data_IF_887760627867
#
_entry.id   IF_887760627867
#
_cell.length_a   1.000
_cell.length_b   1.000
_cell.length_c   1.000
_cell.angle_alpha   90.00
_cell.angle_beta   90.00
_cell.angle_gamma   90.00
#
_symmetry.space_group_name_H-M   'P 1'
#
loop_
_entity.id
_entity.type
_entity.pdbx_description
1 polymer ?
#
# COMPACT_ATOMS: atom_id res chain seq x y z
N UNK A 1 -9.48 -9.38 12.27
CA UNK A 1 -10.55 -9.00 11.86
C UNK A 1 -11.86 -9.91 12.26
N UNK A 2 -12.01 -11.21 11.95
CA UNK A 2 -13.67 -11.75 12.23
C UNK A 2 -14.14 -11.64 13.25
N UNK A 3 -12.81 -11.12 14.95
CA UNK A 3 -13.74 -11.17 16.19
C UNK A 3 -13.57 -9.69 16.08
N UNK A 4 -13.05 -8.74 15.62
CA UNK A 4 -13.31 -7.49 16.05
C UNK A 4 -14.83 -7.21 15.07
N UNK A 5 -15.45 -7.73 13.94
CA UNK A 5 -16.26 -7.53 13.57
C UNK A 5 -17.44 -8.46 14.07
N UNK A 6 -17.48 -9.39 15.09
CA UNK A 6 -18.14 -9.75 16.02
C UNK A 6 -18.49 -8.90 17.27
N UNK A 7 -17.67 -8.50 17.66
CA UNK A 7 -17.94 -6.74 18.57
C UNK A 7 -18.29 -6.06 18.14
N UNK A 8 -19.00 -5.64 16.61
CA UNK A 8 -19.77 -4.62 16.87
C UNK A 8 -18.82 -3.45 15.89
N UNK A 9 -18.01 -3.62 15.75
CA UNK A 9 -17.15 -2.15 15.45
C UNK A 9 -17.17 -1.90 14.28
N UNK A 10 -17.94 -3.08 12.97
CA UNK A 10 -17.57 -2.19 12.02
C UNK A 10 -19.55 -2.57 10.81
N UNK A 11 -19.96 -0.69 10.86
CA UNK A 11 -21.11 -0.92 10.16
C UNK A 11 -20.51 0.10 8.82
N UNK A 12 -20.41 -0.27 8.21
CA UNK A 12 -20.42 0.87 6.49
C UNK A 12 -18.99 1.71 6.03
N UNK A 13 -17.99 1.29 6.25
CA UNK A 13 -16.69 1.29 5.08
C UNK A 13 -16.21 2.89 6.07
N UNK A 14 -16.42 3.30 7.70
CA UNK A 14 -15.61 3.66 8.04
C UNK A 14 -14.17 3.07 8.38
N UNK A 15 -13.31 3.47 8.26
CA UNK A 15 -11.91 3.30 8.62
C UNK A 15 -11.49 3.60 10.14
N UNK A 16 -11.67 2.10 10.36
CA UNK A 16 -11.38 2.02 12.15
C UNK A 16 -9.85 2.47 12.16
N UNK A 17 -9.50 3.61 12.48
CA UNK A 17 -8.21 4.26 13.18
C UNK A 17 -8.51 3.79 14.43
N UNK A 18 -7.28 3.45 14.55
CA UNK A 18 -6.83 2.52 16.13
C UNK A 18 -7.06 3.55 17.43
N UNK A 19 -6.77 4.75 16.36
CA UNK A 19 -6.54 6.41 17.20
C UNK A 19 -8.11 6.44 17.96
N UNK A 20 -9.34 6.37 17.41
CA UNK A 20 -10.78 6.13 17.98
C UNK A 20 -10.87 4.88 19.20
N UNK A 21 -10.33 3.94 19.13
CA UNK A 21 -10.35 2.78 19.84
C UNK A 21 -9.68 3.29 21.36
N UNK A 22 -8.64 3.49 21.46
CA UNK A 22 -7.72 3.94 22.39
C UNK A 22 -8.27 4.75 23.57
N UNK A 23 -9.20 5.50 23.58
CA UNK A 23 -9.97 6.56 24.32
C UNK A 23 -11.30 5.72 24.60
N UNK A 24 -11.76 4.66 24.53
CA UNK A 24 -13.08 4.34 24.34
C UNK A 24 -13.55 3.23 25.66
N UNK A 25 -12.36 2.36 25.28
CA UNK A 25 -12.21 1.45 26.21
C UNK A 25 -10.85 0.64 26.88
N UNK A 26 -10.52 0.52 28.07
CA UNK A 26 -9.20 -0.29 28.01
C UNK A 26 -9.09 -1.55 27.92
N UNK A 27 -10.17 -2.61 27.66
CA UNK A 27 -9.91 -3.68 27.47
C UNK A 27 -10.16 -4.06 26.18
N UNK A 28 -10.83 -3.11 25.19
CA UNK A 28 -10.54 -3.66 23.46
C UNK A 28 -9.33 -3.00 23.08
N UNK A 29 -8.60 -2.21 23.87
CA UNK A 29 -7.18 -1.30 23.48
C UNK A 29 -6.50 -2.77 24.27
N UNK A 30 -6.69 -3.39 25.20
CA UNK A 30 -5.81 -4.76 25.57
C UNK A 30 -5.83 -5.93 24.48
N UNK A 31 -7.50 -6.25 23.74
CA UNK A 31 -7.79 -7.25 22.86
C UNK A 31 -6.76 -6.59 22.07
N UNK A 32 -6.77 -5.46 21.44
CA UNK A 32 -6.34 -4.99 19.85
C UNK A 32 -4.62 -5.30 20.01
N UNK A 33 -4.54 -5.09 21.02
CA UNK A 33 -3.10 -5.68 21.44
C UNK A 33 -2.53 -6.40 21.44
N UNK A 34 -3.54 -7.15 22.14
CA UNK A 34 -3.09 -9.20 22.12
C UNK A 34 -2.96 -9.96 21.14
N UNK A 35 -3.85 -9.17 19.56
CA UNK A 35 -4.42 -9.41 18.75
C UNK A 35 -3.29 -9.26 18.07
N UNK A 36 -2.75 -8.52 18.14
CA UNK A 36 -1.15 -7.73 17.30
C UNK A 36 -0.45 -8.28 17.51
N UNK A 37 0.05 -8.75 18.76
CA UNK A 37 1.41 -8.96 19.62
C UNK A 37 1.48 -10.81 19.17
N UNK A 38 0.10 -11.48 18.97
CA UNK A 38 -0.11 -13.01 18.70
C UNK A 38 -0.06 -13.07 17.13
N UNK A 39 0.41 -11.78 16.37
CA UNK A 39 0.48 -12.12 14.83
C UNK A 39 2.39 -12.40 14.21
N UNK A 40 2.83 -11.88 15.22
CA UNK A 40 3.90 -11.18 14.70
C UNK A 40 3.98 -10.25 13.30
N UNK A 41 3.19 -9.05 12.93
CA UNK A 41 3.09 -8.20 12.20
C UNK A 41 4.35 -7.77 11.51
N UNK A 42 4.70 -8.20 10.18
CA UNK A 42 5.67 -7.42 9.22
C UNK A 42 4.32 -5.74 8.68
N UNK A 43 5.05 -4.83 8.81
CA UNK A 43 4.09 -3.96 8.19
C UNK A 43 5.50 -2.97 7.03
N UNK A 44 5.28 -3.19 6.05
CA UNK A 44 5.40 -2.02 4.82
C UNK A 44 4.79 -1.23 4.43
N UNK A 45 4.53 0.02 4.13
CA UNK A 45 4.49 1.30 3.18
C UNK A 45 5.21 1.77 2.81
N UNK A 46 4.99 2.59 1.71
CA UNK A 46 5.05 3.45 0.77
C UNK A 46 4.80 3.97 -0.50
N UNK A 47 5.26 4.50 -1.25
CA UNK A 47 4.66 5.32 -2.32
C UNK A 47 4.51 3.87 -3.81
N UNK A 48 3.26 3.64 -3.86
CA UNK A 48 3.23 2.13 -5.13
C UNK A 48 2.69 2.55 -5.94
N UNK A 49 2.48 4.30 -6.21
CA UNK A 49 2.66 4.74 -7.71
C UNK A 49 3.16 6.57 -7.39
N UNK A 50 3.46 6.71 -8.14
CA UNK A 50 4.07 8.59 -8.32
C UNK A 50 3.55 8.93 -9.76
N UNK A 51 2.85 9.81 -9.69
CA UNK A 51 2.46 11.09 -11.08
C UNK A 51 3.98 11.51 -11.87
N UNK A 52 4.37 9.95 -12.13
CA UNK A 52 5.58 10.66 -13.46
C UNK A 52 5.35 9.62 -14.22
N UNK A 53 6.28 9.94 -15.30
CA UNK A 53 5.98 8.89 -16.61
C UNK A 53 6.69 7.82 -16.40
N UNK A 54 5.96 6.52 -16.22
CA UNK A 54 7.19 5.17 -15.63
C UNK A 54 7.65 4.80 -16.95
N UNK A 55 8.49 3.58 -17.09
CA UNK A 55 8.97 2.71 -17.63
C UNK A 55 8.36 2.44 -19.00
N UNK A 56 7.25 2.31 -18.94
CA UNK A 56 6.55 1.97 -20.27
C UNK A 56 6.10 3.09 -21.49
N UNK A 57 6.15 4.62 -20.81
CA UNK A 57 6.01 5.64 -21.18
C UNK A 57 4.27 5.94 -20.60
N UNK A 58 3.94 5.79 -19.63
CA UNK A 58 2.52 5.54 -19.16
C UNK A 58 3.15 6.73 -17.97
N UNK A 59 1.51 7.78 -18.07
CA UNK A 59 1.57 8.49 -16.59
C UNK A 59 0.01 8.73 -16.32
N UNK A 60 0.06 7.79 -15.23
CA UNK A 60 -1.26 7.71 -14.52
C UNK A 60 -1.85 9.02 -13.31
N UNK A 61 -2.64 9.49 -13.95
CA UNK A 61 -2.86 10.63 -12.94
C UNK A 61 -3.05 10.26 -11.66
N UNK A 62 -3.51 11.25 -10.81
CA UNK A 62 -4.04 10.46 -9.16
C UNK A 62 -5.32 11.13 -9.05
N UNK A 63 -5.77 11.62 -9.95
CA UNK A 63 -7.03 11.95 -9.63
C UNK A 63 -8.02 10.07 -10.37
N UNK A 64 -7.47 9.65 -11.42
CA UNK A 64 -8.03 8.25 -11.89
C UNK A 64 -7.40 7.51 -10.98
N UNK A 65 -5.95 7.80 -10.45
CA UNK A 65 -5.44 6.38 -9.50
C UNK A 65 -6.23 6.85 -8.02
N UNK A 66 -6.78 7.76 -7.93
CA UNK A 66 -7.69 7.94 -6.28
C UNK A 66 -9.22 7.11 -6.59
N UNK A 67 -9.46 7.33 -7.80
CA UNK A 67 -10.80 6.67 -7.98
C UNK A 67 -10.43 4.95 -8.10
N UNK A 68 -9.53 4.58 -8.56
CA UNK A 68 -9.67 3.51 -8.65
C UNK A 68 -9.01 2.55 -7.45
N UNK A 69 -8.26 3.49 -6.70
CA UNK A 69 -7.79 2.73 -5.22
C UNK A 69 -8.48 2.63 -4.65
N UNK A 70 -9.56 3.41 -4.09
CA UNK A 70 -11.12 3.59 -3.29
C UNK A 70 -12.16 2.34 -3.61
N UNK A 71 -12.11 2.00 -4.82
CA UNK A 71 -12.56 0.91 -5.75
C UNK A 71 -11.72 -0.47 -5.19
N UNK A 72 -10.45 -0.56 -5.55
CA UNK A 72 -9.85 -1.83 -5.39
C UNK A 72 -9.89 -1.79 -3.06
N UNK A 73 -9.90 -0.85 -2.79
CA UNK A 73 -9.87 -1.46 -1.36
C UNK A 73 -11.25 -1.23 -0.74
N UNK A 74 -12.38 -1.07 -1.08
CA UNK A 74 -13.64 -1.32 -0.82
C UNK A 74 -13.91 -2.68 -1.51
N UNK A 75 -13.47 -3.44 -1.60
CA UNK A 75 -13.06 -4.94 -2.01
C UNK A 75 -12.92 -5.57 -1.63
N UNK A 76 -12.72 -6.37 -0.19
CA UNK A 76 -12.24 -7.20 0.79
C UNK A 76 -11.36 -8.29 0.30
N UNK A 77 -11.69 -8.76 -1.14
CA UNK A 77 -10.97 -9.66 -1.70
C UNK A 77 -10.25 -9.34 -2.49
N UNK A 78 -10.53 -8.20 -2.77
CA UNK A 78 -9.59 -8.18 -4.49
C UNK A 78 -8.34 -7.03 -3.44
N UNK A 79 -8.60 -6.12 -2.24
CA UNK A 79 -7.12 -5.78 -1.85
C UNK A 79 -6.47 -6.43 -0.92
N UNK A 80 -5.73 -7.09 -2.01
CA UNK A 80 -4.46 -7.95 -1.96
C UNK A 80 -3.22 -7.65 -1.87
N UNK A 81 -1.91 -7.77 -1.03
CA UNK A 81 -0.37 -7.46 -2.15
C UNK A 81 -0.20 -8.90 -2.29
N UNK A 82 -0.01 -8.86 -3.96
CA UNK A 82 0.99 -10.24 -4.74
C UNK A 82 2.30 -10.08 -4.38
N UNK A 83 3.03 -11.20 -5.06
CA UNK A 83 4.36 -10.84 -5.36
C UNK A 83 4.72 -11.26 -6.72
N UNK A 84 5.68 -10.43 -7.45
CA UNK A 84 6.33 -10.61 -8.65
C UNK A 84 5.20 -10.79 -9.76
N UNK A 85 4.02 -10.15 -9.68
CA UNK A 85 2.72 -9.88 -10.94
C UNK A 85 2.47 -11.83 -10.68
N UNK A 86 2.71 -12.38 -9.80
CA UNK A 86 1.62 -13.82 -9.97
C UNK A 86 0.40 -13.58 -9.02
N UNK A 87 -0.03 -14.77 -8.89
CA UNK A 87 -1.44 -15.41 -7.94
C UNK A 87 -1.25 -15.60 -6.91
N UNK A 88 0.48 -15.53 -6.10
CA UNK A 88 0.17 -15.49 -5.18
C UNK A 88 0.48 -14.14 -4.27
N UNK A 89 -0.79 -13.91 -3.18
CA UNK A 89 -1.00 -13.83 -2.18
C UNK A 89 -0.12 -13.57 -1.25
N UNK A 90 0.65 -12.15 -1.09
CA UNK A 90 1.66 -12.36 0.48
C UNK A 90 1.18 -11.53 1.66
N UNK A 91 0.43 -10.55 0.89
CA UNK A 91 -0.30 -9.87 2.13
C UNK A 91 -1.15 -8.86 2.04
N UNK A 92 -1.39 -8.36 2.71
CA UNK A 92 -3.11 -7.65 2.97
C UNK A 92 -3.07 -5.98 2.75
N UNK A 93 -3.51 -5.47 1.92
CA UNK A 93 -3.86 -3.88 2.11
C UNK A 93 -4.44 -3.37 3.30
N UNK A 94 -3.77 -2.81 3.74
CA UNK A 94 -4.38 -2.07 5.06
C UNK A 94 -4.84 -0.41 4.98
N UNK A 95 -5.73 -0.26 5.26
CA UNK A 95 -6.19 1.08 5.14
C UNK A 95 -5.63 2.64 6.31
N UNK A 96 -4.98 2.08 7.14
CA UNK A 96 -4.09 2.90 8.25
C UNK A 96 -3.21 1.85 8.79
N UNK A 97 -2.23 2.84 9.66
CA UNK A 97 -1.28 1.90 10.13
C UNK A 97 -1.08 3.22 11.55
N UNK A 98 -0.62 2.27 12.64
CA UNK A 98 -0.64 3.50 13.78
C UNK A 98 0.70 2.60 14.59
N UNK A 99 2.43 3.66 14.30
CA UNK A 99 2.94 3.09 15.52
C UNK A 99 2.87 3.46 16.76
N UNK A 100 4.09 3.03 17.44
CA UNK A 100 4.14 2.91 18.72
C UNK A 100 4.67 4.54 19.16
N UNK A 101 4.94 5.01 18.35
CA UNK A 101 5.24 6.72 18.55
C UNK A 101 3.82 7.62 18.36
N UNK A 102 3.19 6.57 17.88
CA UNK A 102 1.75 7.27 17.80
C UNK A 102 1.62 8.04 16.36
N UNK A 103 2.51 7.63 15.43
CA UNK A 103 2.62 8.47 13.95
C UNK A 103 1.68 7.26 13.28
N UNK A 104 0.67 8.36 12.60
CA UNK A 104 -0.64 7.97 11.08
C UNK A 104 0.05 7.46 10.09
N UNK A 105 0.24 6.18 9.38
CA UNK A 105 -0.03 6.37 8.18
C UNK A 105 -1.24 6.03 7.45
N UNK A 106 -1.57 6.41 6.15
CA UNK A 106 -2.91 6.34 5.92
C UNK A 106 -2.47 5.42 4.26
N UNK A 107 -3.33 4.77 3.88
CA UNK A 107 -3.51 4.39 2.36
C UNK A 107 -4.01 5.11 1.28
N UNK A 108 -3.59 5.69 0.62
CA UNK A 108 -4.50 6.75 -0.18
C UNK A 108 -3.64 7.43 -0.99
N UNK A 109 -4.00 7.99 -1.91
CA UNK A 109 -3.56 9.28 -2.60
C UNK A 109 -3.27 10.15 -1.94
N UNK A 110 -2.19 10.62 -1.76
CA UNK A 110 -1.53 12.25 -1.14
C UNK A 110 -0.43 12.80 -2.46
N UNK A 111 -0.74 13.88 -2.33
CA UNK A 111 -0.28 14.90 -3.38
C UNK A 111 0.28 13.72 -4.54
N UNK A 112 1.24 14.03 -5.27
CA UNK A 112 1.67 13.51 -6.40
C UNK A 112 1.67 11.56 -6.44
N UNK A 113 1.21 11.25 -5.28
CA UNK A 113 1.98 9.75 -5.13
C UNK A 113 0.32 8.87 -4.58
N UNK A 114 0.39 7.52 -4.87
CA UNK A 114 -0.56 6.49 -3.79
C UNK A 114 0.60 6.33 -2.48
N UNK A 115 0.12 6.58 -1.80
CA UNK A 115 0.90 5.56 -0.31
C UNK A 115 -0.01 4.20 -0.49
N UNK A 116 1.04 3.20 -0.06
CA UNK A 116 -0.16 2.05 0.46
C UNK A 116 0.87 1.32 1.38
N UNK A 117 0.28 0.51 2.30
CA UNK A 117 0.58 -0.05 3.42
C UNK A 117 0.12 -1.35 3.49
N UNK A 118 1.09 -2.72 3.33
CA UNK A 118 0.55 -3.87 3.05
C UNK A 118 1.35 -4.45 4.48
N UNK A 119 0.30 -5.61 5.46
CA UNK A 119 0.58 -6.19 5.92
C UNK A 119 1.22 -7.62 5.96
N UNK A 120 2.41 -7.94 5.73
CA UNK A 120 3.18 -9.10 5.11
C UNK A 120 2.57 -10.46 5.83
N UNK A 121 1.78 -11.42 5.70
CA UNK A 121 1.66 -13.01 5.50
C UNK A 121 2.91 -13.55 6.54
N UNK A 122 2.33 -14.43 7.13
CA UNK A 122 3.82 -15.41 8.12
C UNK A 122 3.07 -17.04 7.55
N UNK A 123 1.79 -17.20 7.45
CA UNK A 123 1.10 -18.45 7.25
C UNK A 123 1.52 -19.34 6.12
N UNK A 124 2.18 -18.93 5.26
CA UNK A 124 3.18 -20.05 3.85
C UNK A 124 4.26 -19.69 3.77
N UNK A 125 4.92 -20.72 3.46
CA UNK A 125 6.09 -20.74 3.67
C UNK A 125 7.08 -20.16 2.60
N UNK A 126 6.08 -19.41 1.03
CA UNK A 126 6.59 -18.17 -0.03
C UNK A 126 6.42 -17.20 0.72
N UNK A 127 5.20 -16.76 1.45
CA UNK A 127 4.76 -15.50 2.16
C UNK A 127 6.11 -14.97 3.27
N UNK A 128 6.65 -16.48 4.19
CA UNK A 128 7.85 -16.22 5.40
C UNK A 128 9.08 -15.80 3.94
N UNK A 129 9.71 -16.75 2.70
CA UNK A 129 10.33 -16.43 2.15
C UNK A 129 10.38 -15.01 1.59
N UNK A 130 9.25 -14.65 1.05
CA UNK A 130 9.63 -13.10 0.86
C UNK A 130 9.78 -12.01 1.94
N UNK A 131 9.15 -12.27 2.91
CA UNK A 131 9.24 -11.62 4.04
C UNK A 131 10.63 -11.23 4.21
N UNK A 132 11.51 -12.69 4.68
CA UNK A 132 12.92 -12.63 4.78
C UNK A 132 13.49 -11.79 3.14
N UNK A 133 13.64 -11.85 1.92
CA UNK A 133 13.80 -11.05 0.98
C UNK A 133 13.27 -9.88 1.30
N UNK A 134 12.42 -9.12 2.16
CA UNK A 134 11.94 -7.85 2.09
C UNK A 134 13.36 -7.50 3.43
N UNK A 135 13.42 -8.01 4.53
CA UNK A 135 13.97 -7.75 5.57
C UNK A 135 15.71 -7.27 5.06
N UNK A 136 16.30 -8.69 4.03
CA UNK A 136 17.29 -7.98 3.37
C UNK A 136 17.15 -7.32 2.28
N UNK A 137 16.17 -6.70 2.20
CA UNK A 137 15.91 -5.14 1.22
C UNK A 137 15.92 -5.76 -0.56
N UNK A 138 16.15 -6.93 -0.77
CA UNK A 138 16.13 -7.89 -2.18
C UNK A 138 14.51 -7.48 -2.64
N UNK A 139 13.84 -7.37 -1.87
CA UNK A 139 12.32 -6.81 -2.30
C UNK A 139 12.10 -5.58 -1.27
N UNK A 140 11.87 -4.13 -2.09
CA UNK A 140 11.81 -3.00 -1.62
C UNK A 140 10.60 -2.01 -2.65
N UNK A 141 10.30 -2.71 -3.41
CA UNK A 141 9.43 -1.76 -4.30
C UNK A 141 7.60 -2.41 -4.38
N UNK A 142 7.23 -1.96 -4.87
CA UNK A 142 5.72 -1.74 -5.11
C UNK A 142 5.84 -2.01 -6.76
N UNK A 143 4.91 -2.41 -7.27
CA UNK A 143 4.20 -2.32 -8.57
C UNK A 143 2.63 -2.42 -9.03
N UNK A 144 2.22 -2.15 -9.61
CA UNK A 144 0.75 -2.08 -9.48
C UNK A 144 0.31 -2.59 -10.88
N UNK A 145 -0.94 -3.13 -11.04
CA UNK A 145 -1.47 -3.81 -12.16
C UNK A 145 -2.88 -3.28 -12.56
N UNK A 146 -3.26 -3.60 -14.05
CA UNK A 146 -4.58 -2.91 -13.74
C UNK A 146 -4.90 -2.85 -14.94
N UNK A 147 -6.23 -2.45 -15.91
CA UNK A 147 -6.37 -1.47 -17.08
C UNK A 147 -6.82 -0.57 -17.34
N UNK A 148 -6.00 0.23 -17.72
CA UNK A 148 -6.35 1.37 -19.04
C UNK A 148 -7.65 1.94 -19.18
N UNK A 149 -8.34 1.95 -18.88
CA UNK A 149 -10.07 2.14 -18.90
C UNK A 149 -10.36 3.24 -20.21
N UNK A 150 -9.59 4.41 -19.97
CA UNK A 150 -9.35 5.73 -20.44
C UNK A 150 -7.78 6.39 -20.75
N UNK A 151 -7.54 7.23 -22.21
CA UNK A 151 -6.38 7.21 -22.36
C UNK A 151 -6.26 8.42 -23.04
N UNK A 152 -5.41 9.31 -22.97
CA UNK A 152 -4.89 10.27 -23.81
C UNK A 152 -3.31 10.38 -24.07
N UNK A 153 -2.94 10.88 -25.59
CA UNK A 153 -1.59 10.49 -26.15
C UNK A 153 -1.68 12.39 -25.88
N UNK A 154 -0.17 12.21 -25.52
CA UNK A 154 0.62 13.80 -25.21
C UNK A 154 1.66 13.28 -25.36
N UNK A 155 2.14 14.78 -26.14
CA UNK A 155 3.56 14.67 -26.41
C UNK A 155 4.41 15.53 -25.37
N UNK A 156 4.89 15.15 -24.77
CA UNK A 156 6.07 15.72 -23.90
C UNK A 156 7.47 15.98 -24.50
N UNK A 157 8.16 16.93 -23.79
CA UNK A 157 9.64 17.18 -24.67
C UNK A 157 11.12 16.47 -23.54
N UNK A 158 10.91 15.25 -23.77
CA UNK A 158 12.16 14.58 -23.11
C UNK A 158 13.08 15.86 -22.40
N UNK A 159 14.10 14.76 -21.55
CA UNK A 159 15.32 15.94 -21.25
C UNK A 159 16.70 15.98 -22.06
N UNK A 160 16.44 15.20 -23.04
CA UNK A 160 17.27 15.22 -24.33
C UNK A 160 17.15 16.14 -25.61
N UNK A 161 15.61 16.84 -25.22
CA UNK A 161 15.25 17.56 -25.89
C UNK A 161 14.33 17.30 -27.16
N UNK A 162 14.13 15.85 -27.18
CA UNK A 162 13.07 15.11 -27.82
C UNK A 162 12.15 15.04 -27.24
N UNK A 163 10.81 15.13 -28.88
CA UNK A 163 9.84 14.71 -28.45
C UNK A 163 9.10 13.43 -28.32
N UNK A 164 8.79 13.10 -27.02
CA UNK A 164 7.98 11.35 -26.59
C UNK A 164 6.63 11.74 -26.68
N UNK A 165 6.02 10.70 -26.84
CA UNK A 165 4.60 10.58 -27.22
C UNK A 165 4.50 9.57 -25.51
N UNK A 166 3.91 10.18 -24.65
CA UNK A 166 3.21 9.63 -23.48
C UNK A 166 2.08 9.29 -23.41
N UNK A 167 1.55 8.16 -22.95
CA UNK A 167 0.22 7.95 -22.72
C UNK A 167 -0.30 8.55 -21.35
N UNK A 168 -1.45 9.28 -21.30
CA UNK A 168 -1.97 9.80 -19.91
C UNK A 168 -3.03 8.88 -19.89
N UNK A 169 -2.59 7.83 -18.79
CA UNK A 169 -4.01 7.45 -18.37
C UNK A 169 -4.97 8.11 -17.56
N UNK A 170 -6.41 8.21 -17.91
CA UNK A 170 -7.27 9.45 -16.87
C UNK A 170 -8.32 8.68 -16.06
N UNK A 171 -8.54 7.06 -17.02
CA UNK A 171 -9.07 5.91 -16.30
C UNK A 171 -8.36 4.93 -15.63
N UNK A 172 -8.63 4.13 -14.81
CA UNK A 172 -8.27 3.05 -14.87
C UNK A 172 -8.97 1.92 -13.54
N UNK A 173 -8.65 0.51 -14.08
CA UNK A 173 -9.36 -0.07 -13.14
C UNK A 173 -7.64 -1.03 -12.49
N UNK A 174 -7.84 -0.71 -11.12
CA UNK A 174 -6.91 -1.51 -10.03
C UNK A 174 -6.77 -3.06 -10.07
N UNK A 175 -6.37 -3.74 -10.74
CA UNK A 175 -6.73 -5.23 -10.25
C UNK A 175 -5.59 -5.55 -9.13
N UNK A 176 -4.51 -4.92 -9.03
CA UNK A 176 -3.42 -5.47 -8.05
C UNK A 176 -2.37 -4.74 -7.74
N UNK A 177 -1.67 -5.41 -6.23
CA UNK A 177 -0.84 -4.11 -5.52
C UNK A 177 0.42 -5.19 -5.36
N UNK A 178 1.66 -5.09 -6.28
CA UNK A 178 2.17 -6.79 -5.75
C UNK A 178 3.96 -6.04 -5.33
N UNK A 179 4.33 -7.18 -4.42
CA UNK A 179 5.92 -6.30 -3.83
C UNK A 179 6.86 -7.32 -4.82
N UNK A 180 7.78 -6.32 -5.16
CA UNK A 180 8.54 -6.81 -5.71
C UNK A 180 10.63 -6.09 -6.34
N UNK A 181 11.14 -6.75 -6.49
CA UNK A 181 12.70 -5.89 -6.55
C UNK A 181 12.82 -4.53 -7.36
N UNK A 182 12.00 -3.90 -7.84
CA UNK A 182 11.91 -3.16 -8.85
C UNK A 182 10.48 -2.87 -9.32
N UNK A 183 9.83 -2.07 -8.89
CA UNK A 183 8.85 -2.00 -10.04
C UNK A 183 9.18 -0.57 -11.19
N UNK A 184 8.00 -0.69 -12.27
CA UNK A 184 7.69 -0.10 -13.24
C UNK A 184 7.69 1.39 -13.26
N UNK A 185 6.92 2.20 -12.10
CA UNK A 185 7.20 3.31 -11.57
C UNK A 185 8.44 3.15 -11.18
N UNK A 186 8.97 4.13 -11.23
CA UNK A 186 10.82 4.63 -11.10
C UNK A 186 10.74 5.37 -8.87
N UNK A 187 9.24 6.17 -8.89
CA UNK A 187 9.36 6.27 -7.49
C UNK A 187 8.61 4.98 -6.26
N UNK A 188 8.29 4.09 -7.02
CA UNK A 188 7.06 3.06 -6.15
C UNK A 188 8.27 2.38 -5.06
N UNK A 189 8.55 2.41 -4.25
CA UNK A 189 9.26 1.74 -3.25
C UNK A 189 8.68 1.96 -2.09
N UNK A 190 8.92 1.16 -1.23
CA UNK A 190 8.26 0.90 0.51
C UNK A 190 9.87 1.23 1.56
N UNK A 191 9.38 0.74 3.05
CA UNK A 191 9.87 1.19 3.77
C UNK A 191 9.46 -0.26 4.80
N UNK A 192 10.04 -0.68 5.52
CA UNK A 192 9.59 -1.48 6.79
C UNK A 192 9.00 -0.38 7.87
N UNK A 193 7.40 -0.81 8.27
CA UNK A 193 7.25 0.26 9.06
C UNK A 193 7.39 -0.55 10.36
N UNK A 194 7.12 -2.10 10.30
CA UNK A 194 7.16 -2.85 11.82
C UNK A 194 7.59 -4.19 11.49
N UNK A 195 8.56 -4.50 11.82
CA UNK A 195 9.10 -5.89 11.81
C UNK A 195 9.35 -6.46 13.32
N UNK A 196 9.32 -8.02 13.72
CA UNK A 196 9.24 -8.23 14.96
C UNK A 196 10.95 -8.19 15.90
N UNK A 197 10.25 -7.55 16.93
CA UNK A 197 11.48 -6.89 17.87
C UNK A 197 11.72 -5.60 17.86
N UNK A 198 11.50 -5.11 16.81
CA UNK A 198 12.01 -3.73 16.34
C UNK A 198 10.37 -2.92 15.67
N UNK A 199 10.20 -2.08 15.98
CA UNK A 199 9.74 -0.74 15.25
C UNK A 199 10.67 0.24 15.04
N UNK A 200 10.96 0.66 13.41
CA UNK A 200 12.05 1.05 12.67
C UNK A 200 11.03 2.62 13.17
N UNK A 201 12.17 3.84 13.80
CA UNK A 201 11.36 5.16 13.41
C UNK A 201 11.29 5.40 12.11
N UNK A 202 10.19 5.10 11.11
CA UNK A 202 10.22 5.29 9.38
C UNK A 202 9.94 6.83 9.70
N UNK A 203 11.13 7.54 9.26
CA UNK A 203 10.78 8.72 8.79
C UNK A 203 9.89 8.82 7.66
N UNK A 204 9.11 9.98 7.89
CA UNK A 204 7.92 10.13 7.32
C UNK A 204 8.62 10.90 5.74
N UNK A 205 8.21 10.42 4.80
CA UNK A 205 8.40 10.99 3.24
C UNK A 205 7.38 11.78 3.41
N UNK A 206 8.07 12.81 2.81
CA UNK A 206 7.18 14.16 2.90
C UNK A 206 5.81 14.33 2.46
N UNK A 207 4.50 14.48 3.22
CA UNK A 207 3.07 13.96 2.59
C UNK A 207 2.69 13.00 3.21
N UNK A 208 3.54 11.87 4.33
CA UNK A 208 3.20 10.86 4.34
C UNK A 208 2.54 10.39 5.73
N UNK A 209 2.70 11.10 6.78
CA UNK A 209 2.16 11.56 7.90
C UNK A 209 0.97 12.77 8.13
N UNK A 210 0.14 11.76 9.00
CA UNK A 210 -1.38 12.67 9.16
C UNK A 210 -1.15 12.95 10.78
#
# INVERSE_FOLDING_TARGET
YERLFKAGFASDGEILTLSRFYPLNKEYAKLAGDILEDRDPMIVGGPASVEVVDREGHLITMEAMDRAFKKFMGNIRTRNAMVLHSDVQVGWALPAYINKAGQIFKSGVNGKHLFFITEMRNDTKIAERVRDQVKEGRIRSYSIAGSALDTDQTLTRGKDGKDTIVTKVTELELAEVTVCEKGVNQGAHFNLLKAHGSETSGTCIEGSCW
#
